data_IF_148795370458
#
_entry.id   IF_148795370458
#
_cell.length_a   1.000
_cell.length_b   1.000
_cell.length_c   1.000
_cell.angle_alpha   90.00
_cell.angle_beta   90.00
_cell.angle_gamma   90.00
#
_symmetry.space_group_name_H-M   'P 1'
#
loop_
_entity.id
_entity.type
_entity.pdbx_description
1 polymer ?
#
# COMPACT_ATOMS: atom_id res chain seq x y z
N UNK A 1 -4.47 -12.62 -27.43
CA UNK A 1 -5.66 -12.25 -26.96
C UNK A 1 -6.55 -12.08 -28.01
N UNK A 2 -7.98 -12.88 -27.56
CA UNK A 2 -9.32 -12.29 -28.60
C UNK A 2 -10.13 -11.88 -27.62
N UNK A 3 -10.66 -11.05 -28.40
CA UNK A 3 -11.74 -10.29 -27.42
C UNK A 3 -13.17 -9.78 -29.15
N UNK A 4 -14.16 -10.11 -28.42
CA UNK A 4 -15.59 -10.27 -28.97
C UNK A 4 -16.51 -9.48 -28.03
N UNK A 5 -16.93 -8.41 -28.49
CA UNK A 5 -17.73 -7.47 -27.97
C UNK A 5 -19.25 -8.02 -28.16
N UNK A 6 -19.57 -8.68 -29.11
CA UNK A 6 -21.02 -9.87 -29.04
C UNK A 6 -20.89 -10.68 -28.03
N UNK A 7 -19.89 -10.65 -26.99
CA UNK A 7 -19.80 -12.39 -26.54
C UNK A 7 -19.87 -11.79 -24.95
N UNK A 8 -20.60 -10.95 -24.31
CA UNK A 8 -20.24 -10.91 -22.78
C UNK A 8 -20.28 -12.44 -22.14
N UNK A 9 -19.54 -12.39 -21.05
CA UNK A 9 -19.39 -13.54 -20.71
C UNK A 9 -18.09 -14.14 -19.98
N UNK A 10 -17.86 -15.50 -19.21
CA UNK A 10 -17.02 -15.60 -18.95
C UNK A 10 -15.84 -16.32 -19.71
N UNK A 11 -14.58 -15.46 -19.13
CA UNK A 11 -13.25 -16.00 -20.18
C UNK A 11 -12.28 -16.73 -19.62
N UNK A 12 -11.83 -17.49 -20.27
CA UNK A 12 -10.87 -18.41 -20.15
C UNK A 12 -9.44 -17.70 -20.27
N UNK A 13 -8.69 -17.68 -18.74
CA UNK A 13 -7.63 -17.03 -18.52
C UNK A 13 -6.65 -18.02 -17.80
N UNK A 14 -5.39 -17.94 -18.70
CA UNK A 14 -4.46 -18.96 -18.54
C UNK A 14 -3.13 -18.11 -18.05
N UNK A 15 -2.58 -18.33 -17.03
CA UNK A 15 -1.50 -18.21 -16.54
C UNK A 15 -0.71 -18.93 -17.66
N UNK A 16 0.36 -18.29 -17.24
CA UNK A 16 2.00 -18.90 -18.38
C UNK A 16 2.93 -17.77 -17.71
N UNK A 17 3.85 -18.95 -16.88
CA UNK A 17 5.50 -18.46 -16.50
C UNK A 17 6.15 -18.63 -17.86
N UNK A 18 7.57 -18.29 -17.92
CA UNK A 18 8.72 -18.07 -18.92
C UNK A 18 9.11 -19.55 -19.07
N UNK A 19 9.10 -19.88 -17.84
CA UNK A 19 9.44 -21.80 -17.75
C UNK A 19 8.79 -22.59 -17.19
N UNK A 20 6.99 -22.55 -17.55
CA UNK A 20 5.85 -23.44 -17.14
C UNK A 20 5.40 -24.03 -17.95
N UNK A 21 5.98 -25.35 -18.51
CA UNK A 21 5.31 -25.97 -18.93
C UNK A 21 3.33 -26.57 -18.47
N UNK A 22 2.89 -26.62 -17.11
CA UNK A 22 1.88 -26.44 -17.07
C UNK A 22 1.22 -24.98 -16.45
N UNK A 23 0.44 -24.61 -17.77
CA UNK A 23 -0.17 -22.84 -18.05
C UNK A 23 -1.78 -23.42 -17.48
N UNK A 24 -1.89 -22.95 -15.68
CA UNK A 24 -3.14 -22.83 -15.29
C UNK A 24 -4.04 -22.43 -15.85
N UNK A 25 -5.12 -23.00 -16.70
CA UNK A 25 -6.24 -21.83 -17.15
C UNK A 25 -7.54 -22.26 -16.06
N UNK A 26 -7.90 -21.10 -15.95
CA UNK A 26 -9.35 -21.10 -15.49
C UNK A 26 -10.35 -20.16 -16.11
N UNK A 27 -11.57 -20.17 -16.19
CA UNK A 27 -12.77 -19.89 -16.88
C UNK A 27 -13.35 -18.78 -15.85
N UNK A 28 -13.85 -17.68 -15.66
CA UNK A 28 -13.72 -16.83 -14.62
C UNK A 28 -14.27 -15.51 -15.56
N UNK A 29 -15.37 -14.42 -14.84
CA UNK A 29 -15.40 -13.30 -15.19
C UNK A 29 -14.24 -12.35 -14.98
N UNK A 30 -13.84 -11.62 -15.98
CA UNK A 30 -12.82 -9.96 -15.87
C UNK A 30 -13.31 -9.36 -15.08
N UNK A 31 -14.68 -8.61 -14.71
CA UNK A 31 -14.96 -7.68 -14.10
C UNK A 31 -15.49 -8.49 -13.01
N UNK A 32 -15.14 -9.67 -12.26
CA UNK A 32 -15.56 -10.21 -10.88
C UNK A 32 -15.58 -9.25 -9.89
N UNK A 33 -14.48 -8.24 -9.65
CA UNK A 33 -13.90 -8.07 -8.72
C UNK A 33 -13.52 -6.72 -9.62
N UNK A 34 -12.94 -5.25 -8.71
CA UNK A 34 -13.04 -3.62 -9.37
C UNK A 34 -11.86 -3.49 -9.54
N UNK A 35 -10.67 -4.60 -9.38
CA UNK A 35 -9.33 -4.97 -9.66
C UNK A 35 -9.03 -5.73 -10.59
N UNK A 36 -8.52 -6.00 -11.78
CA UNK A 36 -8.26 -6.96 -12.38
C UNK A 36 -7.29 -7.77 -11.75
N UNK A 37 -7.59 -9.11 -11.44
CA UNK A 37 -6.50 -9.72 -10.73
C UNK A 37 -6.25 -10.65 -11.37
N UNK A 38 -4.66 -10.73 -12.00
CA UNK A 38 -3.66 -11.55 -12.70
C UNK A 38 -3.84 -12.94 -12.35
N UNK A 39 -3.60 -13.48 -11.49
CA UNK A 39 -3.08 -14.46 -10.77
C UNK A 39 -4.51 -15.65 -10.74
N UNK A 40 -4.94 -16.30 -11.64
CA UNK A 40 -5.95 -17.54 -11.05
C UNK A 40 -5.78 -18.18 -9.41
N UNK A 41 -4.85 -18.43 -9.25
CA UNK A 41 -4.24 -19.26 -7.59
C UNK A 41 -4.59 -17.97 -6.52
N UNK A 42 -4.37 -16.91 -7.28
CA UNK A 42 -5.18 -15.26 -6.15
C UNK A 42 -6.79 -15.33 -6.07
N UNK A 43 -7.17 -15.90 -6.68
CA UNK A 43 -9.07 -15.90 -6.75
C UNK A 43 -9.04 -16.45 -5.69
N UNK A 44 -8.86 -17.22 -5.24
CA UNK A 44 -9.91 -18.48 -4.49
C UNK A 44 -9.25 -17.91 -2.67
N UNK A 45 -8.03 -17.01 -2.37
CA UNK A 45 -7.44 -16.41 -1.45
C UNK A 45 -8.53 -14.79 -1.68
N UNK A 46 -8.81 -13.92 -2.72
CA UNK A 46 -9.06 -12.87 -2.95
C UNK A 46 -10.76 -13.40 -2.35
N UNK A 47 -12.20 -14.43 -2.51
CA UNK A 47 -13.05 -14.90 -2.03
C UNK A 47 -12.96 -14.59 -0.70
N UNK A 48 -11.91 -15.68 0.13
CA UNK A 48 -12.01 -15.95 1.33
C UNK A 48 -11.27 -14.25 1.68
N UNK A 49 -10.92 -13.79 1.74
CA UNK A 49 -10.42 -12.15 2.26
C UNK A 49 -12.53 -11.62 2.38
N UNK A 50 -13.64 -11.82 0.90
CA UNK A 50 -13.87 -10.79 0.56
C UNK A 50 -15.00 -11.45 1.40
N UNK A 51 -15.59 -12.57 2.14
CA UNK A 51 -16.16 -13.59 2.25
C UNK A 51 -15.72 -13.60 4.37
N UNK A 52 -14.87 -12.95 4.49
CA UNK A 52 -14.59 -12.69 5.94
C UNK A 52 -15.40 -11.48 6.54
N UNK A 53 -15.65 -10.87 5.42
CA UNK A 53 -16.33 -9.37 6.12
C UNK A 53 -15.60 -8.53 6.38
N UNK A 54 -14.41 -8.76 6.66
CA UNK A 54 -13.08 -8.01 7.08
C UNK A 54 -12.74 -7.01 6.31
N UNK A 55 -13.42 -5.32 6.35
CA UNK A 55 -12.78 -4.25 5.42
C UNK A 55 -11.59 -3.67 6.09
N UNK A 56 -10.34 -4.41 5.52
CA UNK A 56 -9.13 -4.57 6.11
C UNK A 56 -8.81 -2.50 6.08
N UNK A 57 -9.44 -2.52 4.55
CA UNK A 57 -8.92 -1.15 4.08
C UNK A 57 -9.57 0.19 4.53
N UNK A 58 -10.24 0.28 5.23
CA UNK A 58 -11.18 1.34 5.61
C UNK A 58 -10.83 1.55 6.82
N UNK A 59 -10.24 0.50 8.07
CA UNK A 59 -10.03 0.06 9.17
C UNK A 59 -8.75 0.54 9.65
N UNK A 60 -7.69 0.89 8.60
CA UNK A 60 -6.38 0.61 9.11
C UNK A 60 -5.63 1.59 8.14
N UNK A 61 -6.05 1.97 6.97
CA UNK A 61 -5.49 2.98 5.75
C UNK A 61 -5.68 3.96 5.57
N UNK A 62 -5.00 5.19 5.62
CA UNK A 62 -5.84 6.56 5.36
C UNK A 62 -5.76 6.84 3.85
N UNK A 63 -6.45 8.00 3.34
CA UNK A 63 -6.26 8.01 1.68
C UNK A 63 -5.24 9.21 1.36
N UNK A 64 -4.87 9.08 0.15
CA UNK A 64 -3.92 10.39 0.06
C UNK A 64 -3.94 11.96 0.48
N UNK A 65 -2.68 11.73 0.85
CA UNK A 65 -2.50 13.08 1.46
C UNK A 65 -3.29 13.09 2.87
N UNK A 66 -3.22 12.15 3.41
CA UNK A 66 -3.29 12.25 5.36
C UNK A 66 -3.58 12.86 6.20
N UNK A 67 -2.10 13.74 5.76
CA UNK A 67 -2.38 14.89 7.38
C UNK A 67 -2.74 16.32 6.88
N UNK A 68 -3.06 16.33 5.37
CA UNK A 68 -3.64 17.64 4.32
C UNK A 68 -1.68 18.80 4.40
N UNK A 69 -0.23 17.78 3.76
CA UNK A 69 0.95 18.31 3.53
C UNK A 69 1.15 17.70 2.42
N UNK A 70 1.64 18.21 1.04
CA UNK A 70 1.71 17.79 -0.08
C UNK A 70 2.75 17.50 -0.43
N UNK A 71 3.75 16.90 -1.39
CA UNK A 71 5.12 15.94 -1.22
C UNK A 71 6.17 17.34 -1.51
N UNK A 72 5.48 18.71 -1.81
CA UNK A 72 6.40 19.65 -1.55
C UNK A 72 6.84 20.66 -0.46
N UNK A 73 5.80 20.40 0.78
CA UNK A 73 5.68 20.78 2.02
C UNK A 73 7.87 20.21 2.38
N UNK A 74 8.16 21.68 2.57
CA UNK A 74 9.33 21.88 4.02
C UNK A 74 8.43 22.26 5.32
N UNK A 75 8.74 21.66 6.17
CA UNK A 75 8.96 22.08 7.53
C UNK A 75 9.95 22.55 7.80
N UNK A 76 10.43 23.12 9.28
CA UNK A 76 10.89 23.67 10.03
C UNK A 76 12.63 22.88 10.43
N UNK A 77 13.66 23.07 9.98
CA UNK A 77 14.82 22.64 10.62
C UNK A 77 15.14 22.21 12.06
N UNK A 78 14.56 23.37 12.57
CA UNK A 78 14.53 23.32 14.28
C UNK A 78 13.35 22.93 14.89
N UNK A 79 12.94 22.53 15.81
CA UNK A 79 12.02 21.93 17.11
C UNK A 79 11.94 23.12 17.55
N UNK A 80 9.90 23.58 17.20
CA UNK A 80 9.47 24.72 18.50
C UNK A 80 8.39 24.13 19.43
N UNK A 81 8.26 24.86 20.19
CA UNK A 81 7.78 24.32 21.63
C UNK A 81 6.86 23.34 21.64
N UNK A 82 5.60 23.46 20.31
CA UNK A 82 4.62 22.62 19.74
C UNK A 82 4.66 21.80 18.91
N UNK A 83 5.63 21.78 18.27
CA UNK A 83 5.74 20.96 17.10
C UNK A 83 6.20 19.60 17.03
N UNK A 84 5.25 18.68 16.01
CA UNK A 84 5.93 17.49 15.95
C UNK A 84 6.82 17.01 14.80
N UNK A 85 7.20 15.96 14.71
CA UNK A 85 7.72 15.19 13.69
C UNK A 85 7.00 15.02 12.47
N UNK A 86 7.38 15.89 10.64
CA UNK A 86 6.81 15.41 9.73
C UNK A 86 8.20 14.48 8.92
N UNK A 87 7.84 14.03 8.33
CA UNK A 87 8.74 13.17 7.45
C UNK A 87 7.99 13.73 6.02
N UNK A 88 9.48 14.21 5.71
CA UNK A 88 9.14 14.78 4.10
C UNK A 88 10.13 14.02 2.84
N UNK A 89 10.50 14.16 1.87
CA UNK A 89 10.62 13.81 0.72
C UNK A 89 12.41 14.04 1.01
N UNK A 90 12.56 14.49 1.89
CA UNK A 90 14.33 15.02 2.21
C UNK A 90 14.27 14.36 3.65
N UNK A 91 13.65 14.20 4.64
CA UNK A 91 13.71 13.48 6.26
C UNK A 91 13.09 13.94 6.50
N UNK A 92 12.85 13.43 7.90
CA UNK A 92 12.47 14.26 9.25
C UNK A 92 12.44 15.69 9.09
N UNK A 93 11.65 16.79 9.60
CA UNK A 93 11.12 17.80 9.64
C UNK A 93 10.34 18.33 10.74
N UNK A 94 10.17 19.83 10.97
CA UNK A 94 8.88 19.88 12.41
C UNK A 94 8.24 20.92 11.80
N UNK A 95 6.96 20.59 12.39
CA UNK A 95 5.82 21.09 11.53
C UNK A 95 4.89 21.47 13.31
N UNK A 96 4.50 22.43 13.09
CA UNK A 96 3.10 22.91 14.72
C UNK A 96 2.50 22.05 14.34
N UNK A 97 1.85 21.36 15.29
CA UNK A 97 0.62 20.71 15.43
C UNK A 97 -0.77 20.95 15.28
N UNK A 98 -1.17 22.42 15.34
CA UNK A 98 -1.96 23.30 15.24
C UNK A 98 -2.41 22.85 13.11
N UNK A 99 -1.25 22.90 12.68
CA UNK A 99 -1.39 23.32 11.54
C UNK A 99 -1.62 21.91 10.56
N UNK A 100 -1.41 20.85 11.13
CA UNK A 100 -2.83 19.12 10.96
C UNK A 100 -4.12 19.39 10.68
N UNK A 101 -4.60 19.47 9.65
CA UNK A 101 -5.52 19.52 8.79
C UNK A 101 -6.77 18.29 9.03
N UNK A 102 -6.13 16.94 9.04
CA UNK A 102 -6.99 15.87 8.61
C UNK A 102 -6.21 14.65 10.00
N UNK A 103 -6.93 14.18 10.23
CA UNK A 103 -6.43 12.64 10.80
C UNK A 103 -5.90 13.29 11.84
N UNK A 104 -6.47 13.95 12.48
CA UNK A 104 -5.17 14.48 13.97
C UNK A 104 -5.27 13.35 14.73
N UNK A 105 -6.19 12.82 15.39
CA UNK A 105 -6.40 11.22 16.40
C UNK A 105 -4.72 10.53 15.95
N UNK A 106 -4.76 10.13 14.38
CA UNK A 106 -3.57 9.56 14.46
C UNK A 106 -2.39 10.00 14.65
N UNK A 107 -1.65 10.89 14.67
CA UNK A 107 -0.71 11.80 15.34
C UNK A 107 -0.21 10.74 16.67
N UNK A 108 -0.87 10.57 17.23
CA UNK A 108 -0.56 10.02 18.66
C UNK A 108 -0.06 8.47 18.50
N UNK A 109 -0.35 8.04 17.50
CA UNK A 109 -0.78 6.02 16.97
C UNK A 109 0.75 6.09 16.39
N UNK A 110 0.92 4.54 16.01
CA UNK A 110 1.95 4.33 15.28
C UNK A 110 1.15 3.54 13.86
N UNK A 111 2.28 4.47 12.97
CA UNK A 111 2.05 4.04 11.07
C UNK A 111 2.60 3.30 10.47
N UNK A 112 2.20 2.78 9.47
CA UNK A 112 3.33 2.01 8.54
C UNK A 112 2.92 2.39 7.45
N UNK A 113 4.32 3.05 6.57
CA UNK A 113 4.16 3.47 5.63
C UNK A 113 4.64 3.11 4.52
N UNK A 114 4.53 2.84 3.08
CA UNK A 114 5.39 2.91 2.08
C UNK A 114 5.27 4.32 1.46
N UNK A 115 6.51 4.13 0.64
CA UNK A 115 6.72 5.20 -0.81
C UNK A 115 5.84 5.04 -1.74
N UNK A 116 5.09 6.23 -2.10
CA UNK A 116 4.10 6.58 -3.15
C UNK A 116 4.43 6.25 -4.75
N UNK A 117 6.18 6.12 -4.71
CA UNK A 117 6.14 6.37 -6.25
C UNK A 117 7.13 4.42 -6.26
N UNK A 118 6.48 4.04 -7.35
CA UNK A 118 6.60 2.84 -7.80
C UNK A 118 8.00 3.16 -9.46
N UNK A 119 9.33 2.50 -8.60
CA UNK A 119 9.88 2.76 -10.05
C UNK A 119 9.80 3.53 -11.13
N UNK A 120 10.52 4.41 -11.61
CA UNK A 120 10.03 4.55 -12.63
C UNK A 120 10.58 3.81 -14.43
N UNK A 121 9.82 4.04 -15.00
CA UNK A 121 9.17 3.23 -16.32
C UNK A 121 8.27 1.62 -16.26
N UNK A 122 7.85 1.59 -14.81
CA UNK A 122 7.05 0.13 -15.16
C UNK A 122 8.03 -1.04 -15.06
N UNK A 123 9.14 -1.20 -14.81
CA UNK A 123 10.40 -1.75 -14.76
C UNK A 123 9.95 -2.01 -13.00
N UNK A 124 9.31 -3.25 -12.47
CA UNK A 124 9.19 -3.68 -11.51
C UNK A 124 10.95 -3.91 -11.24
N UNK A 125 11.67 -3.52 -10.33
CA UNK A 125 13.44 -3.98 -9.97
C UNK A 125 13.39 -5.36 -9.79
N UNK A 126 13.45 -5.91 -10.82
CA UNK A 126 13.80 -7.44 -10.89
C UNK A 126 15.03 -8.03 -10.75
N UNK A 127 14.86 -8.22 -9.29
CA UNK A 127 16.66 -8.66 -8.96
C UNK A 127 16.09 -10.38 -9.09
N UNK A 128 16.67 -11.23 -9.88
CA UNK A 128 16.34 -12.63 -10.17
C UNK A 128 16.44 -13.22 -8.93
N UNK A 129 17.09 -13.02 -8.06
CA UNK A 129 17.20 -13.71 -6.64
C UNK A 129 16.46 -13.43 -5.60
N UNK A 130 15.68 -12.12 -5.48
CA UNK A 130 14.35 -12.17 -4.48
C UNK A 130 13.17 -11.73 -5.30
N UNK A 131 13.04 -11.97 -6.30
CA UNK A 131 11.73 -11.94 -7.18
C UNK A 131 11.28 -10.49 -7.41
N UNK A 132 9.75 -10.58 -7.89
CA UNK A 132 9.19 -9.00 -7.94
C UNK A 132 8.85 -8.23 -6.68
N UNK A 133 9.25 -6.99 -6.10
CA UNK A 133 9.34 -6.10 -5.37
C UNK A 133 7.71 -5.58 -5.61
N UNK A 134 6.73 -5.69 -5.05
CA UNK A 134 5.32 -5.27 -5.51
C UNK A 134 5.23 -3.95 -4.44
N UNK A 135 5.83 -3.87 -3.52
CA UNK A 135 5.91 -2.56 -2.94
C UNK A 135 6.63 -2.01 -2.07
N UNK A 136 7.21 -0.74 -2.27
CA UNK A 136 8.04 -0.24 -2.12
C UNK A 136 8.62 0.00 -0.44
N UNK A 137 9.84 0.06 -0.15
CA UNK A 137 10.92 -0.22 1.09
C UNK A 137 9.42 0.35 2.51
N UNK A 138 9.33 -0.04 3.05
CA UNK A 138 8.27 0.48 4.37
C UNK A 138 9.06 0.79 5.64
N UNK A 139 8.26 1.53 6.10
CA UNK A 139 8.49 2.43 7.56
C UNK A 139 7.38 2.80 8.18
N UNK A 140 8.23 2.39 9.64
CA UNK A 140 7.40 2.65 10.89
C UNK A 140 7.60 4.04 11.04
N UNK A 141 6.74 4.89 11.78
CA UNK A 141 7.15 6.00 12.52
C UNK A 141 6.06 5.78 13.59
N UNK A 142 6.21 6.68 14.50
CA UNK A 142 5.64 6.47 15.83
C UNK A 142 4.89 7.36 16.56
N UNK A 143 4.43 7.65 17.61
CA UNK A 143 3.78 8.70 18.34
C UNK A 143 4.05 10.24 18.26
N UNK A 144 3.58 11.34 18.27
CA UNK A 144 3.86 12.93 17.27
C UNK A 144 5.35 12.72 16.00
N UNK A 145 4.67 11.97 15.03
CA UNK A 145 5.31 11.83 13.97
C UNK A 145 4.30 11.33 12.92
N UNK A 146 4.53 12.40 11.46
CA UNK A 146 3.24 12.44 10.73
C UNK A 146 3.87 12.53 9.37
N UNK A 147 3.31 12.02 8.14
CA UNK A 147 4.04 12.45 7.22
C UNK A 147 3.43 12.97 5.99
N UNK A 148 4.10 13.69 4.85
CA UNK A 148 3.65 14.37 3.70
C UNK A 148 3.07 13.31 2.48
N UNK A 149 2.37 13.69 1.40
CA UNK A 149 1.89 12.71 0.41
C UNK A 149 2.96 12.16 -0.25
N UNK A 150 3.98 11.96 -0.30
CA UNK A 150 5.18 11.44 -0.50
C UNK A 150 5.13 10.28 0.23
N UNK A 151 4.39 9.29 1.34
CA UNK A 151 4.16 8.33 1.56
C UNK A 151 3.01 7.95 2.00
N UNK A 152 2.45 6.86 1.69
CA UNK A 152 1.13 6.09 1.93
C UNK A 152 1.14 5.68 3.24
N UNK A 153 -0.40 5.78 4.02
CA UNK A 153 -0.39 5.20 5.36
C UNK A 153 -1.57 4.26 5.09
N UNK A 154 -0.70 2.84 5.19
CA UNK A 154 -0.83 1.71 5.27
C UNK A 154 -1.54 0.68 6.39
N UNK A 155 -1.28 1.21 7.43
CA UNK A 155 -1.47 0.75 8.22
C UNK A 155 -1.34 2.06 9.27
N UNK A 156 -2.49 2.05 10.55
CA UNK A 156 -2.60 2.80 11.90
C UNK A 156 -2.42 1.82 13.04
N UNK A 157 -2.00 2.14 14.39
CA UNK A 157 -1.88 0.78 14.93
C UNK A 157 -1.56 1.63 16.89
N UNK A 158 -2.43 1.42 17.30
CA UNK A 158 -1.77 1.76 18.69
C UNK A 158 -0.53 1.69 20.04
N UNK A 159 -0.45 0.21 19.35
CA UNK A 159 1.42 -0.04 19.74
C UNK A 159 2.08 -0.45 18.64
N UNK A 160 3.57 -0.38 18.96
CA UNK A 160 4.53 -0.23 18.34
C UNK A 160 4.44 -1.95 17.96
N UNK A 161 3.93 -3.09 18.38
CA UNK A 161 4.15 -4.51 18.24
C UNK A 161 3.22 -4.71 17.17
N UNK A 162 1.94 -3.86 17.23
CA UNK A 162 1.28 -4.31 15.77
C UNK A 162 1.57 -3.94 14.92
N UNK A 163 1.89 -2.46 14.51
CA UNK A 163 2.88 -1.95 13.59
C UNK A 163 4.45 -2.87 13.23
N UNK A 164 4.92 -3.54 13.82
CA UNK A 164 6.26 -4.34 13.71
C UNK A 164 5.25 -5.61 13.09
N UNK A 165 4.26 -6.08 13.42
CA UNK A 165 3.72 -7.59 13.18
C UNK A 165 2.99 -7.15 11.64
N UNK A 166 2.46 -6.10 11.63
CA UNK A 166 2.10 -5.63 10.11
C UNK A 166 3.27 -5.41 8.96
N UNK A 167 3.77 -4.52 9.50
CA UNK A 167 5.23 -4.86 8.85
C UNK A 167 5.34 -5.81 8.28
N UNK A 168 5.97 -6.61 9.20
CA UNK A 168 6.54 -8.57 8.82
C UNK A 168 5.28 -9.22 7.84
N UNK A 169 4.20 -9.16 8.17
CA UNK A 169 3.25 -9.62 7.26
C UNK A 169 3.15 -9.38 5.63
N UNK A 170 3.40 -7.79 5.77
CA UNK A 170 3.73 -7.27 4.05
C UNK A 170 4.60 -7.86 3.35
N UNK A 171 5.94 -7.97 4.50
CA UNK A 171 7.27 -8.64 3.95
C UNK A 171 7.01 -9.94 3.54
N UNK A 172 6.15 -10.54 3.76
CA UNK A 172 6.20 -12.45 3.43
C UNK A 172 5.71 -12.52 2.00
N UNK A 173 6.31 -13.45 1.33
CA UNK A 173 5.54 -14.11 -0.14
C UNK A 173 4.30 -14.66 0.00
N UNK A 174 3.06 -13.71 -0.52
CA UNK A 174 1.98 -13.67 -0.80
C UNK A 174 1.94 -14.13 -2.62
#
# INVERSE_FOLDING_TARGET
FLWNRDCPGDCEITNMNETDIDAQSMIRRLDEFPILIRSNMAISVVHKVIESGVDVHSAYAYPRNPFGFATNFRGRAVRGKNDIEILTSVGFQYVGREKVQKNQEAIDYYKVLIGRLVPSNGELDVNPQDGYRVITDTRIIGPGQINTETYLDIGVFRTEKEAINFERYLKTKF
#
